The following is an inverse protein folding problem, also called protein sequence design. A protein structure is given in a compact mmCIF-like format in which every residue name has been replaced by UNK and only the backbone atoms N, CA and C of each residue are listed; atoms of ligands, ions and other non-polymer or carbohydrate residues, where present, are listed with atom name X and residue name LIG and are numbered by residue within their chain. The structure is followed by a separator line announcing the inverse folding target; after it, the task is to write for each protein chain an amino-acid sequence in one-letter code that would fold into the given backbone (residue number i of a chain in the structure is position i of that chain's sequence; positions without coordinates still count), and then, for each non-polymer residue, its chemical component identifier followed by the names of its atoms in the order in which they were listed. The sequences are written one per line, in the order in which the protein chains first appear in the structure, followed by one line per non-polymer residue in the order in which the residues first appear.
data_IF_638959060350
#
_entry.id   IF_638959060350
#
_cell.length_a   1.000
_cell.length_b   1.000
_cell.length_c   1.000
_cell.angle_alpha   90.00
_cell.angle_beta   90.00
_cell.angle_gamma   90.00
#
_symmetry.space_group_name_H-M   'P 1'
#
loop_
_entity.id
_entity.type
_entity.pdbx_description
1 polymer ?
#
# COMPACT_ATOMS: atom_id res chain seq x y z
N UNK A 1 0.27 -2.66 -21.43
CA UNK A 1 1.34 -3.07 -20.40
C UNK A 1 1.82 -1.34 -19.85
N UNK A 2 2.07 -1.31 -18.76
CA UNK A 2 2.56 0.24 -18.75
C UNK A 2 3.61 1.02 -19.56
N UNK A 3 4.41 0.29 -19.82
CA UNK A 3 5.09 1.22 -20.72
C UNK A 3 4.60 1.16 -22.44
N UNK A 4 3.98 0.41 -22.80
CA UNK A 4 2.61 0.84 -23.76
C UNK A 4 2.04 2.27 -23.77
N UNK A 5 1.62 2.77 -22.45
CA UNK A 5 0.88 3.72 -21.70
C UNK A 5 1.58 4.40 -21.78
N UNK A 6 2.64 4.91 -22.05
CA UNK A 6 3.87 6.01 -21.52
C UNK A 6 3.83 6.62 -20.10
N UNK A 7 3.92 5.63 -19.72
CA UNK A 7 4.16 5.54 -18.39
C UNK A 7 5.67 5.56 -17.82
N UNK A 8 6.46 6.23 -17.17
CA UNK A 8 7.62 6.52 -17.14
C UNK A 8 8.29 6.14 -15.90
N UNK A 9 7.49 6.00 -14.69
CA UNK A 9 7.80 5.01 -13.10
C UNK A 9 6.41 4.62 -13.40
N UNK A 10 6.42 3.23 -12.27
CA UNK A 10 5.75 2.76 -11.65
C UNK A 10 5.79 2.28 -9.64
N UNK A 11 4.99 1.88 -9.81
CA UNK A 11 4.91 1.30 -8.14
C UNK A 11 4.46 0.07 -8.29
N UNK A 12 4.79 -1.26 -8.51
CA UNK A 12 3.90 -2.55 -8.16
C UNK A 12 4.43 -2.80 -6.57
N UNK A 13 2.77 -2.96 -6.42
CA UNK A 13 2.55 -3.34 -5.35
C UNK A 13 2.44 -5.47 -5.26
N UNK A 14 2.63 -5.84 -4.02
CA UNK A 14 2.20 -7.42 -3.54
C UNK A 14 2.61 -7.77 -2.57
N UNK A 15 1.79 -8.78 -1.84
CA UNK A 15 1.92 -9.63 -0.68
C UNK A 15 2.66 -10.19 -0.61
N UNK A 16 4.31 -10.83 -0.24
CA UNK A 16 5.24 -11.59 -0.06
C UNK A 16 4.64 -12.72 0.95
N UNK A 17 3.98 -12.75 2.01
CA UNK A 17 3.48 -13.76 2.47
C UNK A 17 2.66 -14.70 1.43
N UNK A 18 1.75 -14.57 0.14
CA UNK A 18 1.33 -15.43 -0.17
C UNK A 18 1.88 -15.71 -1.26
N UNK A 19 3.50 -15.70 -1.33
CA UNK A 19 4.23 -16.21 -2.29
C UNK A 19 5.16 -17.29 -2.21
N UNK A 20 5.08 -17.30 -0.31
CA UNK A 20 6.00 -18.50 0.43
C UNK A 20 5.69 -19.76 0.45
N UNK A 21 4.58 -20.21 -0.13
CA UNK A 21 3.97 -21.39 -0.17
C UNK A 21 4.49 -23.05 -0.90
N UNK A 22 6.26 -22.42 -1.43
CA UNK A 22 6.90 -23.97 -1.97
C UNK A 22 8.40 -23.55 -1.04
N UNK A 23 8.08 -23.29 -0.01
CA UNK A 23 9.63 -23.21 0.93
C UNK A 23 10.97 -21.94 0.54
N UNK A 24 10.21 -21.10 -0.84
CA UNK A 24 10.85 -19.59 -0.34
C UNK A 24 10.73 -18.82 0.51
N UNK A 25 11.54 -18.54 1.03
CA UNK A 25 11.74 -17.55 2.28
C UNK A 25 11.26 -15.85 1.80
N UNK A 26 11.05 -15.34 2.81
CA UNK A 26 10.49 -13.90 2.14
C UNK A 26 11.41 -13.15 1.88
N UNK A 27 12.75 -13.52 1.95
CA UNK A 27 13.67 -12.24 1.08
C UNK A 27 13.65 -12.91 -0.46
N UNK A 28 13.77 -14.39 -0.39
CA UNK A 28 13.67 -15.14 -1.79
C UNK A 28 12.87 -14.58 -2.98
N UNK A 29 11.36 -14.38 -2.04
CA UNK A 29 10.22 -13.73 -2.60
C UNK A 29 10.29 -12.21 -3.18
N UNK A 30 10.99 -11.52 -2.41
CA UNK A 30 11.17 -10.03 -2.76
C UNK A 30 12.44 -9.85 -3.50
N UNK A 31 13.70 -10.62 -3.80
CA UNK A 31 14.32 -10.71 -4.31
C UNK A 31 14.12 -11.09 -5.94
N UNK A 32 12.94 -12.33 -5.91
CA UNK A 32 12.67 -12.82 -7.59
C UNK A 32 11.75 -11.68 -8.03
N UNK A 33 10.96 -10.90 -6.88
CA UNK A 33 10.11 -9.73 -7.87
C UNK A 33 11.13 -8.65 -8.27
N UNK A 34 11.89 -8.37 -7.62
CA UNK A 34 12.98 -6.97 -7.94
C UNK A 34 13.61 -7.82 -8.92
N UNK A 35 14.38 -8.83 -9.11
CA UNK A 35 14.99 -9.25 -10.35
C UNK A 35 13.69 -9.05 -12.23
N UNK A 36 13.01 -9.65 -11.74
CA UNK A 36 11.48 -8.97 -12.65
C UNK A 36 11.37 -7.67 -12.88
N UNK A 37 11.60 -6.99 -11.87
CA UNK A 37 10.82 -5.37 -12.39
C UNK A 37 12.42 -4.63 -12.92
N UNK A 38 13.73 -4.99 -12.33
CA UNK A 38 14.68 -4.84 -12.63
C UNK A 38 14.94 -5.20 -14.42
N UNK A 39 14.64 -6.40 -15.02
CA UNK A 39 14.30 -6.61 -16.26
C UNK A 39 13.21 -5.91 -17.35
N UNK A 40 12.27 -5.59 -16.57
CA UNK A 40 11.17 -4.72 -17.58
C UNK A 40 11.79 -3.30 -17.36
N UNK A 41 12.41 -2.95 -16.57
CA UNK A 41 13.09 -1.46 -16.56
C UNK A 41 14.11 -1.43 -17.77
N UNK A 42 15.31 -2.53 -17.71
CA UNK A 42 15.84 -2.56 -18.85
C UNK A 42 15.33 -2.56 -20.63
N UNK A 43 14.18 -3.74 -20.25
CA UNK A 43 13.63 -4.26 -21.63
C UNK A 43 12.74 -2.68 -22.15
N UNK A 44 12.23 -1.76 -21.33
CA UNK A 44 11.06 -0.93 -20.99
C UNK A 44 11.20 0.05 -21.33
N UNK A 45 12.86 0.81 -20.44
CA UNK A 45 12.88 2.16 -20.13
C UNK A 45 11.91 2.83 -19.32
N UNK A 46 11.29 2.07 -18.72
CA UNK A 46 10.64 2.32 -17.56
C UNK A 46 10.52 2.16 -16.05
N UNK A 47 10.94 3.37 -15.11
CA UNK A 47 11.54 3.16 -13.61
C UNK A 47 10.53 2.75 -12.82
N UNK A 48 11.15 2.03 -11.43
CA UNK A 48 10.10 1.26 -10.68
C UNK A 48 10.20 1.39 -8.92
N UNK A 49 9.07 1.29 -8.59
CA UNK A 49 9.58 1.01 -7.01
C UNK A 49 8.93 -0.53 -7.16
N UNK A 50 8.61 -1.07 -5.73
CA UNK A 50 8.47 -1.83 -5.19
C UNK A 50 7.52 -1.56 -3.82
N UNK A 51 6.63 -1.81 -3.48
CA UNK A 51 5.78 -1.50 -2.51
C UNK A 51 4.98 -3.15 -1.77
N UNK A 52 5.98 -3.53 -0.55
CA UNK A 52 5.12 -4.55 -0.17
C UNK A 52 4.03 -4.37 1.16
N UNK A 53 2.55 -5.57 0.73
CA UNK A 53 1.83 -5.16 1.59
C UNK A 53 1.84 -6.26 3.07
N UNK A 54 1.73 -5.68 4.29
CA UNK A 54 1.06 -6.23 5.02
C UNK A 54 -0.63 -6.45 4.71
N UNK A 55 -1.26 -8.14 5.71
CA UNK A 55 -2.81 -8.51 5.05
C UNK A 55 -2.87 -8.76 6.55
N UNK A 56 -4.10 -7.65 6.03
CA UNK A 56 -4.95 -7.46 7.20
C UNK A 56 -5.71 -8.55 8.35
N UNK A 57 -5.86 -9.82 7.61
CA UNK A 57 -6.33 -11.02 7.97
C UNK A 57 -5.03 -12.20 8.75
N UNK A 58 -4.03 -11.36 8.26
CA UNK A 58 -2.66 -11.94 8.82
C UNK A 58 -2.49 -11.84 10.16
N UNK A 59 -1.21 -12.58 10.89
CA UNK A 59 -0.93 -12.58 12.41
C UNK A 59 0.11 -10.90 11.83
N UNK A 60 -0.13 -10.20 13.49
CA UNK A 60 0.34 -9.17 12.81
C UNK A 60 2.19 -9.75 13.33
N UNK A 61 2.63 -10.55 13.73
CA UNK A 61 3.80 -11.31 14.37
C UNK A 61 4.24 -11.82 12.50
N UNK A 62 3.59 -11.88 11.87
CA UNK A 62 3.62 -12.41 10.43
C UNK A 62 4.03 -11.19 9.61
N UNK A 63 3.21 -9.98 9.12
CA UNK A 63 3.14 -9.50 8.71
C UNK A 63 4.89 -8.64 9.51
N UNK A 64 4.86 -8.56 10.41
CA UNK A 64 6.00 -7.97 11.27
C UNK A 64 7.79 -7.85 10.45
N UNK A 65 7.12 -9.47 11.00
CA UNK A 65 8.80 -10.00 10.24
C UNK A 65 8.90 -10.30 8.60
N UNK A 66 7.60 -10.18 8.29
CA UNK A 66 7.82 -9.49 6.63
C UNK A 66 8.38 -8.54 6.05
N UNK A 67 7.85 -7.45 7.17
CA UNK A 67 7.88 -5.86 6.81
C UNK A 67 9.58 -5.51 7.33
N UNK A 68 10.31 -6.85 8.66
CA UNK A 68 11.71 -6.53 8.47
C UNK A 68 12.35 -6.90 7.35
N UNK A 69 11.79 -7.88 6.68
CA UNK A 69 12.41 -8.57 5.77
C UNK A 69 12.95 -7.52 4.49
N UNK A 70 11.73 -7.29 4.33
CA UNK A 70 11.51 -6.11 3.20
C UNK A 70 12.07 -4.91 3.16
N UNK A 71 12.41 -4.15 5.01
CA UNK A 71 12.99 -3.07 4.92
C UNK A 71 14.45 -3.75 4.41
N UNK A 72 15.52 -4.67 4.52
CA UNK A 72 16.61 -4.73 4.05
C UNK A 72 16.82 -4.45 2.45
N UNK A 73 15.72 -4.62 1.57
CA UNK A 73 15.86 -3.88 0.63
C UNK A 73 15.47 -2.20 0.26
N UNK A 74 14.99 -1.74 0.69
CA UNK A 74 14.53 0.17 1.34
C UNK A 74 15.52 -0.13 0.25
N UNK A 75 15.19 1.05 -0.51
CA UNK A 75 16.61 1.78 -1.20
C UNK A 75 16.94 1.31 -2.63
N UNK A 76 16.85 -0.59 -2.68
CA UNK A 76 17.18 -1.31 -3.78
C UNK A 76 15.69 -1.72 -4.67
N UNK A 77 15.22 -0.88 -4.84
CA UNK A 77 14.02 -1.45 -5.61
C UNK A 77 12.46 -1.62 -4.43
N UNK A 78 12.60 -1.55 -3.30
CA UNK A 78 11.53 -1.68 -2.28
C UNK A 78 11.86 -0.33 -2.02
N UNK A 79 10.43 0.27 -2.46
CA UNK A 79 10.10 1.96 -2.17
C UNK A 79 9.06 1.73 -0.52
N UNK A 80 8.63 1.10 -0.36
CA UNK A 80 7.62 1.83 0.89
C UNK A 80 6.59 0.52 1.21
N UNK A 81 5.99 0.14 2.22
CA UNK A 81 5.06 -0.66 3.28
C UNK A 81 3.78 -0.14 2.49
N UNK A 82 2.73 -1.32 2.67
CA UNK A 82 1.30 -1.03 2.43
C UNK A 82 0.67 -2.17 3.61
N UNK A 83 -0.65 -1.80 3.65
CA UNK A 83 -1.77 -2.31 4.69
C UNK A 83 -3.24 -3.04 3.73
N UNK A 84 -3.09 -3.91 3.33
CA UNK A 84 -4.12 -4.58 2.31
C UNK A 84 -5.40 -5.48 2.77
N UNK A 85 -6.04 -5.88 2.04
CA UNK A 85 -7.57 -6.61 2.69
C UNK A 85 -8.24 -6.20 3.19
N UNK A 86 -9.35 -6.82 4.04
CA UNK A 86 -10.51 -6.39 3.91
C UNK A 86 -10.67 -5.05 5.35
N UNK A 87 -10.85 -3.67 5.05
CA UNK A 87 -10.68 -2.90 5.42
C UNK A 87 -11.78 -2.81 6.76
N UNK A 88 -13.66 -3.48 6.10
CA UNK A 88 -14.14 -3.18 7.03
C UNK A 88 -14.14 -4.28 8.18
N UNK A 89 -13.82 -5.75 8.35
CA UNK A 89 -13.54 -6.41 8.82
C UNK A 89 -12.50 -6.35 10.28
N UNK A 90 -11.34 -5.39 9.75
CA UNK A 90 -10.29 -5.19 10.30
C UNK A 90 -9.90 -4.08 10.27
N UNK A 91 -10.48 -2.95 10.41
CA UNK A 91 -10.16 -1.34 11.11
C UNK A 91 -8.46 -0.90 10.96
N UNK A 92 -7.76 -0.12 10.69
CA UNK A 92 -6.99 0.74 10.85
C UNK A 92 -6.52 0.69 12.59
N UNK A 93 -7.44 0.76 13.06
CA UNK A 93 -7.04 0.84 14.75
C UNK A 93 -5.97 -0.57 15.10
N UNK A 94 -6.54 -1.24 14.85
CA UNK A 94 -6.09 -3.04 15.26
C UNK A 94 -4.36 -2.82 14.73
N UNK A 95 -4.22 -2.00 13.37
CA UNK A 95 -2.61 -1.77 13.25
C UNK A 95 -1.51 -0.63 13.51
N UNK A 96 -2.03 -0.35 14.35
CA UNK A 96 -0.96 0.82 15.15
C UNK A 96 0.01 0.78 15.70
N UNK A 97 0.09 -0.36 16.34
CA UNK A 97 1.30 -0.59 16.54
C UNK A 97 2.57 -1.42 15.84
N UNK A 98 1.80 -1.93 14.91
CA UNK A 98 2.69 -2.54 13.40
C UNK A 98 3.10 -1.63 13.23
N UNK A 99 2.40 -0.57 12.59
CA UNK A 99 2.87 0.78 11.77
C UNK A 99 4.08 1.94 12.71
N UNK A 100 3.79 2.23 13.93
CA UNK A 100 4.50 2.63 14.54
C UNK A 100 5.84 1.89 14.68
N UNK A 101 6.12 0.42 14.30
CA UNK A 101 7.12 0.05 14.32
C UNK A 101 7.74 -0.19 12.60
N UNK A 102 6.78 -0.04 11.86
CA UNK A 102 8.03 0.42 10.72
C UNK A 102 8.17 1.86 10.38
N UNK A 103 7.36 2.52 11.32
CA UNK A 103 8.12 4.09 11.04
C UNK A 103 9.88 4.25 11.75
N UNK A 104 9.22 3.23 13.04
CA UNK A 104 10.67 3.24 13.76
C UNK A 104 12.13 2.24 12.71
N UNK A 105 11.76 1.92 11.94
CA UNK A 105 12.40 1.30 11.25
C UNK A 105 12.84 2.11 10.10
N UNK A 106 12.19 3.41 10.02
CA UNK A 106 12.25 4.66 9.18
C UNK A 106 12.13 3.93 7.44
N UNK A 107 10.77 3.07 7.22
CA UNK A 107 10.30 2.25 6.40
C UNK A 107 9.04 3.09 5.80
N UNK A 108 9.30 4.08 4.69
CA UNK A 108 7.81 4.55 4.17
C UNK A 108 6.80 3.45 3.52
N UNK A 109 5.50 4.40 3.95
CA UNK A 109 4.50 3.38 4.30
C UNK A 109 3.11 4.18 3.21
N UNK A 110 2.23 3.67 2.59
CA UNK A 110 1.03 4.34 2.36
C UNK A 110 -0.09 2.59 2.60
N UNK A 111 -1.43 3.57 2.96
CA UNK A 111 -2.33 2.46 3.77
C UNK A 111 -3.72 2.26 2.68
N UNK A 112 -3.78 1.21 2.74
CA UNK A 112 -5.52 1.16 2.18
C UNK A 112 -5.97 1.72 3.20
N UNK A 113 -6.78 2.53 2.97
CA UNK A 113 -8.11 3.31 3.98
C UNK A 113 -9.44 4.30 2.99
N UNK A 114 -10.13 4.04 3.80
CA UNK A 114 -11.76 4.30 3.27
C UNK A 114 -12.30 4.27 2.47
N UNK A 115 -12.15 3.20 1.74
CA UNK A 115 -12.70 2.29 1.23
C UNK A 115 -13.97 1.48 1.18
N UNK A 116 -14.12 1.18 2.09
CA UNK A 116 -15.37 0.48 2.91
C UNK A 116 -16.01 1.63 3.75
N UNK A 117 -16.07 2.69 3.19
CA UNK A 117 -16.61 4.01 3.87
C UNK A 117 -16.21 4.82 5.22
N UNK A 118 -14.98 4.26 5.86
CA UNK A 118 -14.46 4.80 7.08
C UNK A 118 -13.96 5.48 6.89
N UNK A 119 -14.19 6.97 7.27
CA UNK A 119 -13.06 8.50 7.76
C UNK A 119 -12.42 8.20 8.93
N UNK A 120 -12.42 7.20 9.85
CA UNK A 120 -11.73 6.87 10.78
C UNK A 120 -10.81 5.87 10.69
N UNK A 121 -10.56 5.21 9.77
CA UNK A 121 -9.93 4.65 9.01
C UNK A 121 -8.39 5.26 8.55
N UNK A 122 -8.92 6.66 7.40
CA UNK A 122 -8.05 7.45 6.83
C UNK A 122 -7.35 8.79 8.23
N UNK A 123 -7.71 8.49 9.16
CA UNK A 123 -7.88 9.85 10.06
C UNK A 123 -6.34 8.79 11.02
N UNK A 124 -6.72 7.74 11.12
CA UNK A 124 -5.91 6.61 11.45
C UNK A 124 -4.71 6.23 11.29
N UNK A 125 -4.80 6.05 9.68
CA UNK A 125 -3.36 6.13 8.76
C UNK A 125 -2.57 7.16 8.90
N UNK A 126 -3.34 7.91 8.59
CA UNK A 126 -2.30 9.64 8.89
C UNK A 126 -1.97 9.73 10.16
N UNK A 127 -2.78 9.80 11.24
CA UNK A 127 -2.10 9.47 12.57
C UNK A 127 -0.98 8.35 12.90
N UNK A 128 -0.87 7.15 11.99
CA UNK A 128 0.33 6.42 12.50
C UNK A 128 1.56 7.48 11.19
N UNK A 129 1.25 7.57 10.68
CA UNK A 129 2.28 8.47 9.77
C UNK A 129 2.44 8.27 8.11
N UNK A 130 1.26 7.82 7.73
CA UNK A 130 1.04 7.33 5.89
C UNK A 130 1.44 8.93 5.46
N UNK A 131 2.50 8.55 4.69
CA UNK A 131 2.68 9.39 3.62
C UNK A 131 1.07 9.56 2.25
N UNK A 132 0.52 8.48 1.86
CA UNK A 132 -0.63 8.11 0.76
C UNK A 132 -1.40 7.65 1.81
N UNK A 133 -2.53 7.49 1.22
CA UNK A 133 -4.11 6.63 1.49
C UNK A 133 -4.41 6.05 0.37
N UNK A 134 -4.37 5.04 0.50
CA UNK A 134 -5.01 3.76 -1.28
C UNK A 134 -6.48 4.26 -0.98
N UNK A 135 -7.17 4.43 -2.06
CA UNK A 135 -8.78 4.40 -2.12
C UNK A 135 -8.92 6.16 -1.75
N UNK A 136 -9.01 6.32 -0.51
CA UNK A 136 -9.37 7.63 0.09
C UNK A 136 -11.22 7.84 0.00
N UNK A 137 -11.86 7.09 -0.64
CA UNK A 137 -13.22 7.57 -0.75
C UNK A 137 -14.28 8.24 0.19
N UNK A 138 -13.70 7.39 1.29
CA UNK A 138 -14.58 8.10 2.77
C UNK A 138 -14.04 9.72 2.99
N UNK A 139 -13.34 10.56 2.06
CA UNK A 139 -13.31 11.79 2.79
C UNK A 139 -14.39 12.62 1.39
N UNK A 140 -15.48 12.05 0.71
CA UNK A 140 -16.42 12.57 0.45
C UNK A 140 -17.19 13.18 1.25
N UNK A 141 -17.43 14.87 1.08
CA UNK A 141 -18.31 15.33 2.15
C UNK A 141 -17.53 15.71 3.71
N UNK A 142 -16.72 15.03 4.10
CA UNK A 142 -15.70 15.41 5.00
C UNK A 142 -14.59 16.26 4.93
N UNK A 143 -15.20 17.48 5.06
CA UNK A 143 -14.40 18.65 4.91
C UNK A 143 -13.45 18.43 6.24
N UNK A 144 -13.46 18.39 7.65
CA UNK A 144 -12.01 18.23 8.41
C UNK A 144 -11.28 17.41 8.39
N UNK A 145 -11.45 15.86 7.38
CA UNK A 145 -10.58 14.95 7.39
C UNK A 145 -9.51 15.29 5.54
N UNK A 146 -10.51 16.24 5.06
CA UNK A 146 -9.92 16.60 3.69
C UNK A 146 -8.92 17.98 4.38
N UNK A 147 -9.25 18.69 5.38
CA UNK A 147 -8.60 19.97 5.81
C UNK A 147 -7.22 18.94 6.16
N UNK A 148 -7.28 18.19 7.34
CA UNK A 148 -5.94 17.47 7.73
C UNK A 148 -5.41 16.55 6.85
N UNK A 149 -5.83 15.98 5.80
CA UNK A 149 -5.20 15.31 4.96
C UNK A 149 -4.33 16.87 4.24
N UNK A 150 -5.10 17.67 3.92
CA UNK A 150 -4.21 18.34 3.02
C UNK A 150 -3.08 18.99 3.38
N UNK A 151 -3.56 19.99 4.73
CA UNK A 151 -2.43 20.03 5.84
C UNK A 151 -1.22 19.43 6.25
N UNK A 152 -1.05 18.56 6.39
CA UNK A 152 -0.18 17.01 6.18
C UNK A 152 0.36 16.45 4.73
N UNK A 153 -0.25 17.29 3.66
CA UNK A 153 -0.09 17.00 2.73
C UNK A 153 0.21 14.90 1.93
N UNK A 154 -1.16 14.94 2.42
CA UNK A 154 -1.30 13.57 2.44
C UNK A 154 -1.87 13.07 0.84
N UNK A 155 -1.07 12.24 0.16
CA UNK A 155 -1.32 12.10 -1.03
C UNK A 155 -2.28 11.00 -1.05
N UNK A 156 -3.65 10.95 -2.12
CA UNK A 156 -4.38 10.03 -2.39
C UNK A 156 -4.15 9.41 -3.51
N UNK A 157 -4.35 7.59 -3.79
CA UNK A 157 -3.70 6.83 -4.23
C UNK A 157 -5.23 6.59 -5.09
N UNK A 158 -5.59 7.46 -6.15
CA UNK A 158 -6.60 6.88 -7.00
C UNK A 158 -7.52 5.45 -7.72
N UNK A 159 -8.01 4.62 -7.43
CA UNK A 159 -8.11 3.83 -7.40
C UNK A 159 -9.62 3.48 -8.58
N UNK A 160 -9.97 3.91 -9.50
CA UNK A 160 -11.16 4.13 -10.03
C UNK A 160 -12.18 2.27 -10.58
N UNK A 161 -11.26 1.69 -11.17
CA UNK A 161 -11.29 0.34 -11.42
C UNK A 161 -12.12 -0.46 -10.63
N UNK A 162 -10.85 -0.48 -9.36
CA UNK A 162 -11.03 -0.92 -7.94
C UNK A 162 -12.43 -0.80 -7.17
N UNK A 163 -12.48 0.32 -7.04
CA UNK A 163 -13.40 0.68 -6.36
C UNK A 163 -14.89 0.39 -7.09
N UNK A 164 -14.90 0.09 -8.26
CA UNK A 164 -16.11 0.09 -8.75
C UNK A 164 -16.52 -1.59 -9.09
N UNK A 165 -15.16 -2.32 -8.99
CA UNK A 165 -15.08 -3.81 -8.54
C UNK A 165 -15.54 -4.36 -7.38
N UNK A 166 -14.99 -3.66 -6.34
CA UNK A 166 -15.72 -4.30 -4.88
C UNK A 166 -16.71 -3.38 -4.78
N UNK A 167 -17.57 -2.48 -5.34
CA UNK A 167 -18.70 -1.93 -5.50
C UNK A 167 -18.79 -0.94 -4.24
N UNK A 168 -17.44 -0.37 -3.99
CA UNK A 168 -17.17 1.09 -2.70
C UNK A 168 -18.08 2.23 -3.48
N UNK A 169 -17.65 2.23 -5.02
CA UNK A 169 -18.16 3.06 -5.89
C UNK A 169 -19.12 2.43 -7.19
N UNK A 170 -20.45 3.01 -6.71
CA UNK A 170 -22.05 2.10 -7.67
C UNK A 170 -21.90 2.69 -9.39
N UNK A 171 -21.36 4.51 -9.20
CA UNK A 171 -21.80 4.97 -10.34
C UNK A 171 -19.68 5.64 -10.45
N UNK A 172 -19.40 5.40 -11.64
CA UNK A 172 -18.20 6.61 -12.09
C UNK A 172 -18.03 7.99 -12.14
N UNK A 173 -19.82 8.15 -12.45
CA UNK A 173 -19.99 9.87 -12.07
C UNK A 173 -19.93 10.26 -10.72
N UNK A 174 -20.02 9.35 -9.63
CA UNK A 174 -19.81 9.37 -8.00
C UNK A 174 -18.30 9.53 -7.16
N UNK A 175 -17.29 9.86 -8.42
CA UNK A 175 -16.03 9.75 -7.81
C UNK A 175 -15.70 11.22 -8.16
#
# INVERSE_FOLDING_TARGET
SAASDQVDYIEARFAPLFSGQRGLSTEQVIESVLRGMEQGKKEFDIDYGVIVCAMRHEKEEANLQMLKAAREFLGNGVCAADLAGNEAAFPMSQFMNLFAEVKRMEMPFTLHAGECGSVQNILDAVQCGASRVGHGIALRGQKEAIRICRDRHIGIEMCPLSNMQTKAVKDPADY
#
